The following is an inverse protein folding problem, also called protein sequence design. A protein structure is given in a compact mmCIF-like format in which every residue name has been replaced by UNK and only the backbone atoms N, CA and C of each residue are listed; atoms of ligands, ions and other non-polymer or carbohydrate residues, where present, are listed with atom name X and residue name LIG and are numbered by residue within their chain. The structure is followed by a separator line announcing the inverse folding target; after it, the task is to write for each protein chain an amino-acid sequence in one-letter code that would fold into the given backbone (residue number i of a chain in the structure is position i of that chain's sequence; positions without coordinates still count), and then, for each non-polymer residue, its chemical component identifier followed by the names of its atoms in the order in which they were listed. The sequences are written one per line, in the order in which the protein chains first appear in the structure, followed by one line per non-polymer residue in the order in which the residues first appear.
data_IF_031278566330
#
_entry.id   IF_031278566330
#
_cell.length_a   1.000
_cell.length_b   1.000
_cell.length_c   1.000
_cell.angle_alpha   90.00
_cell.angle_beta   90.00
_cell.angle_gamma   90.00
#
_symmetry.space_group_name_H-M   'P 1'
#
loop_
_entity.id
_entity.type
_entity.pdbx_description
1 polymer ?
#
# COMPACT_ATOMS: atom_id res chain seq x y z
N UNK A 1 21.34 -1.89 -8.36
CA UNK A 1 21.35 -0.44 -8.82
C UNK A 1 22.72 -1.13 -9.38
N UNK A 2 22.72 -0.11 -10.67
CA UNK A 2 24.03 -0.30 -11.00
C UNK A 2 25.18 0.64 -10.39
N UNK A 3 26.54 0.63 -10.36
CA UNK A 3 27.50 1.44 -9.87
C UNK A 3 28.24 1.52 -10.55
N UNK A 4 28.82 2.77 -11.69
CA UNK A 4 30.41 2.64 -12.41
C UNK A 4 31.19 3.24 -11.36
N UNK A 5 31.69 2.43 -10.52
CA UNK A 5 32.93 2.95 -9.90
C UNK A 5 34.19 1.69 -9.85
N UNK A 6 35.41 2.23 -9.62
CA UNK A 6 36.44 1.75 -9.91
C UNK A 6 36.71 0.89 -8.68
N UNK A 7 37.34 -0.32 -8.50
CA UNK A 7 38.43 -0.92 -7.20
C UNK A 7 38.71 -0.41 -6.71
N UNK A 8 39.84 0.45 -6.55
CA UNK A 8 40.61 1.67 -6.41
C UNK A 8 39.73 2.71 -5.81
N UNK A 9 38.54 3.18 -5.68
CA UNK A 9 37.95 4.00 -5.04
C UNK A 9 38.07 3.91 -3.62
N UNK A 10 38.44 3.84 -2.48
CA UNK A 10 38.79 3.78 -1.04
C UNK A 10 37.47 4.42 -0.72
N UNK A 11 36.42 4.43 -1.09
CA UNK A 11 35.52 4.68 0.10
C UNK A 11 35.45 3.37 0.99
N UNK A 12 35.02 4.02 2.60
CA UNK A 12 34.87 2.47 3.06
C UNK A 12 33.42 2.52 2.39
N UNK A 13 33.35 1.19 2.02
CA UNK A 13 31.97 0.13 1.18
C UNK A 13 31.81 -0.07 2.66
N UNK A 14 30.87 0.53 3.18
CA UNK A 14 29.46 0.04 3.64
C UNK A 14 29.00 -0.82 2.88
N UNK A 15 29.39 -1.60 2.72
CA UNK A 15 29.04 -2.64 1.37
C UNK A 15 27.88 -3.31 0.92
N UNK A 16 27.29 -3.15 2.08
CA UNK A 16 25.34 -3.29 2.08
C UNK A 16 24.57 -2.31 3.00
N UNK A 17 24.52 -1.54 2.26
CA UNK A 17 23.23 -0.68 3.05
C UNK A 17 22.15 -0.80 2.67
N UNK A 18 21.92 -2.00 1.95
CA UNK A 18 20.44 -2.51 2.14
C UNK A 18 20.37 -4.08 1.92
N UNK A 19 20.09 -4.38 3.52
CA UNK A 19 20.01 -5.95 3.01
C UNK A 19 18.16 -6.82 2.81
N UNK A 20 18.26 -7.73 2.19
CA UNK A 20 16.96 -8.43 1.83
C UNK A 20 16.70 -9.65 2.64
N UNK A 21 15.69 -9.82 3.43
CA UNK A 21 15.25 -10.92 4.22
C UNK A 21 14.09 -11.56 4.00
N UNK A 22 13.47 -12.36 4.63
CA UNK A 22 12.44 -13.11 4.71
C UNK A 22 11.64 -12.90 5.74
N UNK A 23 10.53 -12.40 5.92
CA UNK A 23 9.07 -11.53 7.18
C UNK A 23 9.41 -12.92 7.62
N UNK A 24 9.49 -12.59 9.17
CA UNK A 24 9.05 -14.06 10.23
C UNK A 24 8.11 -12.93 10.82
N UNK A 25 8.33 -12.30 11.99
CA UNK A 25 6.59 -12.27 12.76
C UNK A 25 6.90 -10.28 13.07
N UNK A 26 5.93 -9.89 13.18
CA UNK A 26 5.97 -8.46 13.17
C UNK A 26 5.05 -8.07 14.55
N UNK A 27 5.95 -7.05 15.99
CA UNK A 27 5.58 -6.81 17.18
C UNK A 27 4.82 -5.01 16.78
N UNK A 28 3.62 -5.10 17.56
CA UNK A 28 3.34 -3.38 17.38
C UNK A 28 3.36 -2.60 18.90
N UNK A 29 3.49 -1.80 18.87
CA UNK A 29 4.11 -0.78 20.16
C UNK A 29 2.88 0.46 19.99
N UNK A 30 3.33 1.21 21.25
CA UNK A 30 2.36 2.66 20.92
C UNK A 30 2.81 3.83 19.77
N UNK A 31 3.91 3.44 19.38
CA UNK A 31 4.79 4.06 18.37
C UNK A 31 4.89 3.79 16.93
N UNK A 32 4.72 2.36 16.45
CA UNK A 32 4.83 1.93 15.46
C UNK A 32 4.91 -0.05 15.79
N UNK A 33 6.23 -0.49 14.88
CA UNK A 33 6.48 -1.53 14.83
C UNK A 33 7.66 -2.55 14.42
N UNK A 34 8.33 -3.41 14.99
CA UNK A 34 9.21 -4.07 15.02
C UNK A 34 8.99 -5.30 14.09
N UNK A 35 10.25 -5.44 13.42
CA UNK A 35 10.20 -7.09 12.47
C UNK A 35 11.02 -7.47 12.99
N UNK A 36 10.89 -8.90 13.30
CA UNK A 36 11.72 -9.82 13.36
C UNK A 36 12.41 -10.46 12.00
N UNK A 37 13.48 -10.79 11.24
CA UNK A 37 13.66 -11.15 10.21
C UNK A 37 14.27 -12.43 10.07
N UNK A 38 14.31 -13.24 8.65
CA UNK A 38 14.87 -14.56 9.28
C UNK A 38 16.33 -13.88 7.44
N UNK A 39 17.24 -14.04 8.15
CA UNK A 39 18.73 -13.48 6.93
C UNK A 39 19.02 -15.24 6.97
N UNK A 40 19.68 -14.47 5.86
CA UNK A 40 20.87 -15.86 5.00
C UNK A 40 22.38 -16.20 6.09
N UNK A 41 21.68 -16.50 7.35
CA UNK A 41 22.76 -17.24 7.75
C UNK A 41 23.33 -15.66 9.33
N UNK A 42 22.32 -14.84 9.49
CA UNK A 42 22.88 -13.92 10.79
C UNK A 42 21.68 -14.28 11.19
N UNK A 43 21.97 -13.97 12.89
CA UNK A 43 20.78 -13.93 13.57
C UNK A 43 19.25 -13.01 13.58
N UNK A 44 18.34 -13.61 13.80
CA UNK A 44 17.06 -12.65 14.07
C UNK A 44 16.92 -11.37 14.79
N UNK A 45 17.56 -10.20 13.76
CA UNK A 45 17.80 -8.70 14.23
C UNK A 45 16.20 -8.11 14.49
N UNK A 46 15.75 -7.93 15.18
CA UNK A 46 14.33 -6.99 15.77
C UNK A 46 14.63 -5.17 14.90
N UNK A 47 14.21 -4.84 13.83
CA UNK A 47 14.05 -3.61 12.98
C UNK A 47 13.26 -3.00 13.10
N UNK A 48 12.86 -1.83 13.45
CA UNK A 48 11.94 -0.98 13.53
C UNK A 48 10.96 -0.18 11.90
N UNK A 49 10.32 -0.91 12.01
CA UNK A 49 9.79 -0.70 10.24
C UNK A 49 8.97 0.42 10.28
N UNK A 50 9.69 1.28 9.02
CA UNK A 50 9.21 2.26 8.51
C UNK A 50 7.81 2.32 8.10
N UNK A 51 7.10 3.26 8.61
CA UNK A 51 5.77 3.27 8.47
C UNK A 51 5.57 4.74 6.70
N UNK A 52 5.34 3.68 5.68
CA UNK A 52 5.42 5.12 4.23
C UNK A 52 4.38 5.26 4.41
N UNK A 53 3.95 6.52 4.69
CA UNK A 53 2.48 7.56 4.27
C UNK A 53 1.73 7.20 5.69
N UNK A 54 2.66 6.79 6.50
CA UNK A 54 1.93 6.39 8.32
C UNK A 54 1.17 5.11 8.06
N UNK A 55 0.87 4.13 6.90
CA UNK A 55 0.87 2.64 6.58
C UNK A 55 2.00 1.85 7.11
N UNK A 56 1.51 0.78 7.84
CA UNK A 56 1.85 -0.32 8.74
C UNK A 56 1.24 -1.50 8.45
N UNK A 57 1.94 -2.56 7.40
CA UNK A 57 0.93 -3.84 7.27
C UNK A 57 1.24 -4.49 8.47
N UNK A 58 -0.17 -5.41 8.88
CA UNK A 58 -0.13 -6.05 9.52
C UNK A 58 -0.51 -7.44 9.48
N UNK A 59 1.38 -7.96 9.55
CA UNK A 59 1.01 -9.27 8.21
C UNK A 59 0.89 -10.72 9.44
N UNK A 60 0.53 -11.32 8.96
CA UNK A 60 0.45 -13.17 9.90
C UNK A 60 2.02 -13.30 9.92
N UNK A 61 2.24 -14.44 10.87
CA UNK A 61 3.77 -14.79 10.99
C UNK A 61 3.70 -15.70 10.07
N UNK A 62 5.26 -15.83 9.44
CA UNK A 62 6.02 -16.51 8.44
C UNK A 62 5.16 -15.92 6.89
N UNK A 63 3.99 -15.39 6.98
CA UNK A 63 3.82 -14.49 5.23
C UNK A 63 4.99 -14.69 4.49
N UNK A 64 4.64 -14.86 3.44
CA UNK A 64 5.66 -14.67 2.04
C UNK A 64 5.93 -13.27 2.47
N UNK A 65 6.35 -12.87 2.60
CA UNK A 65 6.79 -11.10 2.72
C UNK A 65 8.31 -10.78 2.66
N UNK A 66 8.81 -9.78 1.62
CA UNK A 66 10.10 -9.42 1.32
C UNK A 66 10.56 -8.21 2.69
N UNK A 67 11.30 -7.70 3.77
CA UNK A 67 12.02 -7.22 4.25
C UNK A 67 12.84 -6.43 4.02
N UNK A 68 13.15 -5.58 3.16
CA UNK A 68 14.33 -4.64 2.98
C UNK A 68 14.79 -3.88 4.41
N UNK A 69 16.03 -4.38 4.68
CA UNK A 69 16.54 -3.61 5.76
C UNK A 69 17.41 -2.62 5.12
N UNK A 70 17.61 -1.41 5.68
CA UNK A 70 18.24 -0.02 5.75
C UNK A 70 19.02 0.62 6.68
N UNK A 71 20.48 0.49 6.28
CA UNK A 71 21.13 0.56 7.55
C UNK A 71 21.08 2.79 7.49
N UNK A 72 21.23 3.23 8.69
CA UNK A 72 21.19 4.61 8.81
C UNK A 72 22.77 5.00 8.91
N UNK A 73 22.66 5.20 7.73
CA UNK A 73 24.30 5.42 7.18
C UNK A 73 25.36 4.10 7.64
N UNK A 74 26.60 4.78 7.80
CA UNK A 74 28.05 4.12 7.74
C UNK A 74 28.17 3.25 9.02
N UNK A 75 26.36 3.00 9.74
CA UNK A 75 26.56 2.52 11.37
C UNK A 75 25.74 1.24 10.35
N UNK A 76 26.11 0.02 10.70
CA UNK A 76 25.16 -1.28 10.17
C UNK A 76 24.82 -2.01 11.38
N UNK A 77 24.77 -1.52 12.79
CA UNK A 77 24.28 -1.47 13.88
C UNK A 77 22.72 -1.06 13.63
N UNK A 78 22.44 0.16 12.98
CA UNK A 78 21.02 1.29 13.18
C UNK A 78 20.07 0.98 11.96
N UNK A 79 19.61 -0.08 11.60
CA UNK A 79 19.10 -0.65 10.85
C UNK A 79 17.07 -0.22 10.92
N UNK A 80 16.49 0.13 9.81
CA UNK A 80 15.11 0.40 9.33
C UNK A 80 15.02 -0.76 8.69
N UNK A 81 13.66 -0.79 8.82
CA UNK A 81 12.92 -1.81 8.10
C UNK A 81 11.81 -1.73 7.31
N UNK A 82 11.46 -1.90 5.92
CA UNK A 82 10.77 -1.45 4.94
C UNK A 82 10.31 -3.04 4.39
N UNK A 83 8.91 -3.17 4.98
CA UNK A 83 8.59 -4.48 4.44
C UNK A 83 7.35 -4.44 3.17
N UNK A 84 7.61 -5.20 2.35
CA UNK A 84 7.25 -5.40 1.46
C UNK A 84 5.74 -6.15 1.48
N UNK A 85 4.70 -6.17 0.84
CA UNK A 85 3.72 -6.87 0.36
C UNK A 85 4.12 -8.31 0.11
N UNK A 86 3.33 -9.53 -0.07
CA UNK A 86 3.86 -10.88 0.25
C UNK A 86 3.96 -11.11 -1.45
N UNK A 87 5.30 -11.70 -1.74
CA UNK A 87 5.27 -11.90 -3.64
C UNK A 87 4.68 -12.37 -4.21
N UNK A 88 3.46 -13.13 -3.93
CA UNK A 88 2.33 -13.80 -4.61
C UNK A 88 1.11 -13.37 -4.16
N UNK A 89 0.91 -12.19 -3.83
CA UNK A 89 -0.21 -11.64 -3.24
C UNK A 89 -0.30 -9.78 -3.94
N UNK A 90 0.83 -9.76 -4.93
CA UNK A 90 1.19 -8.47 -5.99
C UNK A 90 0.43 -8.02 -7.10
N UNK A 91 -0.66 -7.35 -6.68
CA UNK A 91 -1.52 -6.67 -7.80
C UNK A 91 -0.60 -6.08 -8.85
N UNK A 92 -0.27 -6.76 -10.05
CA UNK A 92 0.00 -5.60 -10.93
C UNK A 92 -0.48 -4.93 -11.85
N UNK A 93 -0.52 -3.79 -11.42
CA UNK A 93 -1.33 -2.06 -11.91
C UNK A 93 -0.60 -1.79 -13.25
N UNK A 94 -1.73 -1.76 -14.17
CA UNK A 94 -1.36 -0.81 -15.80
C UNK A 94 -1.02 0.16 -15.54
N UNK A 95 0.10 0.94 -16.28
CA UNK A 95 0.15 1.76 -17.01
C UNK A 95 -1.01 3.38 -16.55
N UNK A 96 -0.43 4.17 -15.99
CA UNK A 96 -1.22 5.60 -15.55
C UNK A 96 -2.27 5.02 -14.47
N UNK A 97 -2.58 3.98 -14.09
CA UNK A 97 -3.03 3.60 -12.65
C UNK A 97 -2.88 3.91 -11.35
N UNK A 98 -2.92 4.04 -10.03
CA UNK A 98 -2.42 3.94 -8.72
C UNK A 98 -3.51 3.25 -8.24
N UNK A 99 -3.21 2.51 -6.95
CA UNK A 99 -3.87 1.55 -6.65
C UNK A 99 -2.73 1.32 -5.06
N UNK A 100 -3.95 1.17 -4.36
CA UNK A 100 -3.60 0.36 -3.04
C UNK A 100 -4.74 -0.86 -2.43
N UNK A 101 -3.65 -1.79 -2.14
CA UNK A 101 -3.76 -3.29 -2.03
C UNK A 101 -4.32 -3.44 -0.67
N UNK A 102 -5.30 -4.64 -0.51
CA UNK A 102 -5.32 -5.05 1.12
C UNK A 102 -3.90 -5.96 0.80
N UNK A 103 -2.65 -6.08 1.43
CA UNK A 103 -1.60 -7.34 1.85
C UNK A 103 -1.88 -8.36 1.48
N UNK A 104 -2.99 -9.03 1.68
CA UNK A 104 -2.94 -10.37 1.74
C UNK A 104 -4.42 -11.10 0.58
N UNK A 105 -5.32 -10.23 0.10
CA UNK A 105 -6.17 -10.51 -1.17
C UNK A 105 -5.61 -9.21 -1.99
N UNK A 106 -5.36 -9.97 -3.31
CA UNK A 106 -5.13 -9.04 -4.44
C UNK A 106 -6.50 -8.24 -5.11
N UNK A 107 -7.35 -9.16 -4.93
CA UNK A 107 -8.54 -8.71 -5.20
C UNK A 107 -9.43 -7.48 -4.22
N UNK A 108 -8.92 -7.50 -3.37
CA UNK A 108 -9.46 -5.95 -2.51
C UNK A 108 -8.48 -4.57 -2.74
N UNK A 109 -9.10 -4.07 -3.25
CA UNK A 109 -8.01 -2.84 -4.03
C UNK A 109 -8.92 -1.47 -3.71
N UNK A 110 -8.18 -0.66 -3.42
CA UNK A 110 -8.88 0.90 -3.91
C UNK A 110 -7.65 1.73 -5.07
N UNK A 111 -7.99 2.33 -5.71
CA UNK A 111 -7.52 3.32 -6.69
C UNK A 111 -7.98 3.68 -7.56
N UNK A 112 -6.86 4.63 -8.14
CA UNK A 112 -7.49 6.07 -9.20
C UNK A 112 -6.80 5.49 -10.52
N UNK A 113 -7.77 5.69 -11.14
CA UNK A 113 -7.48 5.37 -13.02
C UNK A 113 -8.28 6.54 -13.75
N UNK A 114 -8.05 6.51 -15.16
CA UNK A 114 -8.15 7.48 -16.10
C UNK A 114 -10.05 7.90 -15.89
N UNK A 115 -10.58 7.00 -15.00
CA UNK A 115 -12.42 6.92 -15.21
C UNK A 115 -12.99 7.61 -14.03
N UNK A 116 -11.57 8.06 -13.06
CA UNK A 116 -12.22 8.37 -11.83
C UNK A 116 -11.29 7.17 -10.12
N UNK A 117 -12.15 6.77 -9.38
CA UNK A 117 -12.18 5.93 -8.17
C UNK A 117 -13.04 4.69 -8.37
N UNK A 118 -12.05 3.53 -7.71
CA UNK A 118 -12.65 2.45 -8.31
C UNK A 118 -12.41 1.44 -6.63
N UNK A 119 -12.92 0.84 -6.04
CA UNK A 119 -12.92 -0.10 -5.01
C UNK A 119 -13.56 -1.36 -5.37
N UNK A 120 -12.27 -2.16 -5.57
CA UNK A 120 -12.52 -3.86 -5.97
C UNK A 120 -12.38 -4.95 -4.55
N UNK A 121 -13.33 -5.80 -4.54
CA UNK A 121 -13.17 -6.26 -3.63
C UNK A 121 -14.57 -6.64 -2.30
N UNK A 122 -15.67 -5.79 -2.76
CA UNK A 122 -16.74 -5.55 -1.82
C UNK A 122 -17.41 -7.21 -2.28
N UNK A 123 -18.22 -7.26 -1.28
CA UNK A 123 -18.58 -8.37 -0.96
C UNK A 123 -19.42 -8.92 -2.59
N UNK A 124 -19.96 -7.91 -2.93
CA UNK A 124 -20.83 -7.61 -3.93
C UNK A 124 -20.24 -7.28 -5.37
N UNK A 125 -18.86 -6.93 -5.79
CA UNK A 125 -18.42 -6.72 -6.70
C UNK A 125 -17.59 -5.25 -6.49
N UNK A 126 -17.38 -5.02 -7.56
CA UNK A 126 -16.14 -3.42 -8.24
C UNK A 126 -17.51 -2.08 -7.83
N UNK A 127 -17.48 -1.37 -7.08
CA UNK A 127 -17.54 0.21 -6.73
C UNK A 127 -17.05 0.61 -7.87
N UNK A 128 -17.57 1.73 -9.09
CA UNK A 128 -16.98 2.72 -9.44
C UNK A 128 -17.61 4.13 -9.41
N UNK A 129 -16.76 5.10 -8.68
CA UNK A 129 -17.14 6.16 -8.76
C UNK A 129 -16.46 7.27 -9.66
N UNK A 130 -17.08 8.24 -9.99
CA UNK A 130 -16.50 8.99 -11.10
C UNK A 130 -17.65 9.07 -12.59
N UNK A 131 -16.66 9.40 -13.29
CA UNK A 131 -17.81 9.32 -14.84
C UNK A 131 -18.03 8.36 -15.50
N UNK A 132 -19.04 8.24 -15.57
CA UNK A 132 -19.70 6.73 -16.02
C UNK A 132 -19.58 5.61 -15.14
N UNK A 133 -19.29 5.83 -13.79
CA UNK A 133 -19.37 4.83 -12.83
C UNK A 133 -20.64 4.41 -12.10
N UNK A 134 -20.62 3.73 -11.31
CA UNK A 134 -21.85 3.40 -10.42
C UNK A 134 -22.69 4.40 -9.76
N UNK A 135 -21.66 5.10 -9.29
CA UNK A 135 -21.73 6.37 -8.47
C UNK A 135 -20.87 7.81 -9.15
N UNK A 136 -21.82 8.45 -9.84
CA UNK A 136 -21.15 10.00 -9.97
C UNK A 136 -21.55 11.23 -9.76
N UNK A 137 -21.08 12.23 -9.48
CA UNK A 137 -21.51 13.69 -9.79
C UNK A 137 -21.00 14.61 -10.31
N UNK A 138 -21.87 15.03 -11.60
CA UNK A 138 -21.29 15.96 -12.48
C UNK A 138 -20.98 16.87 -12.19
N UNK A 139 -20.25 18.04 -13.18
CA UNK A 139 -20.17 19.22 -13.37
C UNK A 139 -20.95 20.14 -12.93
N UNK A 140 -22.53 20.11 -13.25
CA UNK A 140 -23.54 20.72 -12.80
C UNK A 140 -24.17 20.38 -11.47
N UNK A 141 -23.81 19.42 -10.67
CA UNK A 141 -24.21 18.92 -9.37
C UNK A 141 -24.85 17.79 -9.13
N UNK A 142 -25.28 17.04 -10.41
CA UNK A 142 -26.57 15.93 -10.44
C UNK A 142 -25.53 14.96 -9.84
N UNK A 143 -26.29 14.50 -8.97
CA UNK A 143 -25.78 12.75 -8.85
C UNK A 143 -26.48 11.88 -9.04
N UNK A 144 -25.87 11.24 -9.61
CA UNK A 144 -26.24 9.33 -10.90
C UNK A 144 -26.14 8.17 -9.91
N UNK A 145 -26.93 7.55 -9.59
CA UNK A 145 -26.72 6.31 -9.12
C UNK A 145 -26.93 5.02 -10.24
N UNK A 146 -26.32 4.08 -10.80
CA UNK A 146 -26.72 3.36 -11.78
C UNK A 146 -26.43 1.82 -11.26
N UNK A 147 -27.47 1.19 -11.78
CA UNK A 147 -28.10 0.19 -11.00
C UNK A 147 -29.48 -0.37 -10.32
N UNK A 148 -29.36 -1.59 -9.53
CA UNK A 148 -30.12 -1.35 -8.69
C UNK A 148 -30.31 -0.66 -7.60
N UNK A 149 -30.96 0.52 -7.21
CA UNK A 149 -31.01 0.74 -5.54
C UNK A 149 -32.15 0.80 -4.90
N UNK A 150 -31.57 0.44 -3.39
CA UNK A 150 -32.51 0.48 -2.35
C UNK A 150 -32.36 1.62 -2.22
N UNK A 151 -33.60 2.00 -1.35
CA UNK A 151 -33.66 3.10 -0.81
C UNK A 151 -34.40 3.02 0.74
N UNK A 152 -33.90 2.85 1.93
CA UNK A 152 -34.14 2.53 3.09
C UNK A 152 -35.11 3.38 3.81
N UNK A 153 -34.87 5.08 3.09
CA UNK A 153 -35.52 6.29 3.94
C UNK A 153 -35.80 6.92 3.00
N UNK A 154 -36.65 8.23 2.78
CA UNK A 154 -37.10 9.24 1.91
C UNK A 154 -36.16 9.86 1.18
N UNK A 155 -36.07 10.21 -0.07
CA UNK A 155 -35.16 10.81 -0.39
C UNK A 155 -36.03 12.79 -0.33
N UNK A 156 -34.92 13.08 0.35
CA UNK A 156 -35.43 14.89 0.60
C UNK A 156 -34.69 15.34 -0.39
N UNK A 157 -35.49 15.44 -1.71
CA UNK A 157 -35.30 16.69 -2.94
C UNK A 157 -35.53 18.50 -2.17
N UNK A 158 -34.21 18.90 -1.69
CA UNK A 158 -34.25 19.95 -1.58
C UNK A 158 -34.95 20.81 -3.15
N UNK A 159 -35.89 21.25 -3.53
CA UNK A 159 -35.75 21.97 -4.76
C UNK A 159 -35.64 23.52 -4.24
N UNK A 160 -35.20 24.11 -5.24
CA UNK A 160 -34.73 25.49 -5.10
C UNK A 160 -35.56 25.75 -5.53
N UNK A 161 -36.87 26.84 -5.18
CA UNK A 161 -37.40 27.28 -5.89
C UNK A 161 -36.97 28.61 -6.68
N UNK A 162 -36.45 28.55 -8.58
CA UNK A 162 -36.64 29.73 -8.89
C UNK A 162 -37.58 30.67 -9.14
N UNK A 163 -37.45 31.74 -7.89
CA UNK A 163 -38.14 32.59 -8.01
C UNK A 163 -38.03 33.48 -9.57
N UNK A 164 -38.98 33.43 -10.50
CA UNK A 164 -38.69 34.53 -11.88
C UNK A 164 -38.55 35.52 -11.57
#
# INVERSE_FOLDING_TARGET
MSSLKDFSDAVRDGQDSTERHTFNEMTFGSGGATVAVKGNGTEDDDCVVLALGGAIMHLPKGTNAEVILLSGGGDNNAKFALVVGPRDKQYASQPGEAWTQDPMDPNKRIGFTANGVRIVGTQSGTIAIGDNGAVEVDKDGNVWLRGQVYVERPIIQQTKAFTS
#
